data_IF_217212114078
#
_entry.id   IF_217212114078
#
_cell.length_a   1.000
_cell.length_b   1.000
_cell.length_c   1.000
_cell.angle_alpha   90.00
_cell.angle_beta   90.00
_cell.angle_gamma   90.00
#
_symmetry.space_group_name_H-M   'P 1'
#
loop_
_entity.id
_entity.type
_entity.pdbx_description
1 polymer ?
#
# COMPACT_ATOMS: atom_id res chain seq x y z
N UNK A 1 -11.83 21.38 10.39
CA UNK A 1 -11.78 20.54 9.34
C UNK A 1 -10.94 19.48 9.45
N UNK A 2 -11.53 18.57 8.84
CA UNK A 2 -10.43 17.22 8.50
C UNK A 2 -9.22 16.79 7.88
N UNK A 3 -8.02 16.61 8.94
CA UNK A 3 -7.14 16.27 8.07
C UNK A 3 -6.95 14.76 7.93
N UNK A 4 -7.68 14.04 7.90
CA UNK A 4 -7.94 12.47 7.87
C UNK A 4 -7.82 12.41 6.29
N UNK A 5 -6.86 11.52 5.55
CA UNK A 5 -7.06 11.17 4.17
C UNK A 5 -8.40 10.33 4.16
N UNK A 6 -8.85 10.47 3.00
CA UNK A 6 -9.83 9.59 2.48
C UNK A 6 -8.95 8.04 2.00
N UNK A 7 -9.67 6.86 2.07
CA UNK A 7 -8.97 5.45 1.50
C UNK A 7 -8.85 5.77 0.72
N UNK A 8 -9.49 6.09 -0.54
CA UNK A 8 -9.32 6.48 -2.12
C UNK A 8 -7.54 6.84 -2.03
N UNK A 9 -7.74 8.23 -0.97
CA UNK A 9 -6.46 8.42 -1.27
C UNK A 9 -4.84 7.69 -0.93
N UNK A 10 -5.53 6.87 0.01
CA UNK A 10 -4.25 5.96 0.67
C UNK A 10 -3.98 4.86 -0.37
N UNK A 11 -4.92 4.24 -1.10
CA UNK A 11 -5.05 3.55 -1.84
C UNK A 11 -4.24 4.32 -3.32
N UNK A 12 -4.18 5.04 -3.43
CA UNK A 12 -3.73 6.28 -4.84
C UNK A 12 -2.44 5.95 -4.24
N UNK A 13 -1.82 6.53 -3.28
CA UNK A 13 -0.32 6.55 -3.17
C UNK A 13 0.02 5.29 -2.62
N UNK A 14 -0.45 3.86 -1.91
CA UNK A 14 -0.04 2.64 -2.28
C UNK A 14 0.02 2.56 -3.71
N UNK A 15 -0.82 2.35 -4.93
CA UNK A 15 -0.63 2.16 -5.91
C UNK A 15 0.69 3.06 -6.62
N UNK A 16 0.72 4.27 -6.23
CA UNK A 16 1.71 5.31 -6.66
C UNK A 16 3.00 4.33 -6.46
N UNK A 17 3.29 3.56 -5.12
CA UNK A 17 4.79 3.56 -4.69
C UNK A 17 5.21 1.75 -5.35
N UNK A 18 3.91 0.91 -5.19
CA UNK A 18 3.82 -0.09 -5.75
C UNK A 18 3.87 0.59 -7.63
N UNK A 19 4.19 1.17 -7.91
CA UNK A 19 4.39 1.07 -9.85
C UNK A 19 5.88 1.59 -9.32
N UNK A 20 6.48 1.95 -8.79
CA UNK A 20 7.60 2.68 -8.82
C UNK A 20 8.75 1.61 -8.19
N UNK A 21 8.12 0.61 -7.71
CA UNK A 21 8.83 -0.18 -7.05
C UNK A 21 8.74 -1.47 -8.64
N UNK A 22 7.81 -1.45 -9.10
CA UNK A 22 7.49 -2.68 -10.40
C UNK A 22 7.57 -2.09 -11.55
N UNK A 23 8.11 -0.99 -12.14
CA UNK A 23 7.82 -0.42 -13.24
C UNK A 23 7.17 -0.98 -14.59
N UNK A 24 7.51 -2.09 -14.47
CA UNK A 24 7.03 -2.52 -15.73
C UNK A 24 5.37 -3.11 -15.58
N UNK A 25 4.76 -3.11 -14.23
CA UNK A 25 3.45 -2.89 -14.05
C UNK A 25 2.28 -2.07 -14.88
N UNK A 26 1.59 -2.32 -15.36
CA UNK A 26 0.16 -1.57 -15.90
C UNK A 26 -0.19 -0.87 -15.04
N UNK A 27 -0.25 0.25 -14.41
CA UNK A 27 -0.75 0.87 -13.84
C UNK A 27 -2.89 0.63 -13.75
N UNK A 28 -3.21 0.38 -14.84
CA UNK A 28 -4.40 -0.14 -15.00
C UNK A 28 -4.65 -1.15 -14.16
N UNK A 29 -3.70 -2.08 -14.47
CA UNK A 29 -3.82 -3.38 -14.26
C UNK A 29 -3.84 -4.18 -12.75
N UNK A 30 -3.83 -3.11 -11.76
CA UNK A 30 -3.07 -2.75 -10.61
C UNK A 30 -4.66 -2.59 -9.56
N UNK A 31 -5.25 -3.97 -9.04
CA UNK A 31 -6.88 -3.65 -8.64
C UNK A 31 -6.12 -4.21 -7.00
N UNK A 32 -6.98 -2.98 -6.38
CA UNK A 32 -6.90 -3.23 -4.40
C UNK A 32 -7.16 -4.05 -3.60
N UNK A 33 -7.96 -4.89 -5.00
CA UNK A 33 -8.77 -6.55 -4.16
C UNK A 33 -7.47 -7.58 -4.71
N UNK A 34 -6.73 -7.53 -5.75
CA UNK A 34 -6.41 -9.00 -5.82
C UNK A 34 -5.05 -8.65 -5.18
N UNK A 35 -4.08 -10.11 -5.07
CA UNK A 35 -2.87 -9.59 -4.11
C UNK A 35 -1.88 -9.21 -4.78
N UNK A 36 -0.90 -7.93 -4.12
CA UNK A 36 0.33 -7.69 -4.34
C UNK A 36 1.03 -8.66 -5.04
N UNK A 37 0.98 -9.60 -4.95
CA UNK A 37 1.70 -10.87 -5.77
C UNK A 37 1.46 -10.89 -7.03
N UNK A 38 -0.01 -11.16 -7.11
CA UNK A 38 -0.39 -11.39 -8.54
C UNK A 38 0.31 -10.11 -9.49
N UNK A 39 0.93 -8.84 -9.10
CA UNK A 39 1.84 -8.24 -10.43
C UNK A 39 3.56 -8.47 -9.78
N UNK A 40 3.50 -9.20 -9.46
CA UNK A 40 4.86 -9.64 -9.19
C UNK A 40 5.84 -8.91 -8.28
N UNK A 41 5.05 -8.66 -7.75
CA UNK A 41 5.49 -8.17 -6.21
C UNK A 41 6.34 -9.39 -5.60
N UNK A 42 7.41 -9.21 -5.35
CA UNK A 42 7.74 -10.33 -3.90
C UNK A 42 7.66 -9.67 -2.41
N UNK A 43 7.95 -10.11 -1.61
CA UNK A 43 8.13 -9.61 0.08
C UNK A 43 8.90 -8.97 -0.28
N UNK A 44 10.15 -8.20 -0.52
CA UNK A 44 10.56 -6.93 -0.21
C UNK A 44 10.43 -6.05 -0.90
N UNK A 45 9.47 -6.01 -1.95
CA UNK A 45 8.65 -5.06 -2.78
C UNK A 45 7.58 -4.75 -2.57
N UNK A 46 7.14 -5.65 -1.68
CA UNK A 46 6.16 -5.20 -0.98
C UNK A 46 6.60 -4.24 0.46
N UNK A 47 7.34 -4.73 1.27
CA UNK A 47 7.85 -4.23 2.41
C UNK A 47 8.14 -2.70 2.08
N UNK A 48 8.92 -2.88 0.86
CA UNK A 48 9.46 -1.04 0.14
C UNK A 48 8.50 -0.40 0.11
N UNK A 49 6.99 -1.48 -0.71
CA UNK A 49 6.09 -0.16 -0.98
C UNK A 49 5.27 0.19 0.37
N UNK A 50 4.99 0.00 1.55
CA UNK A 50 4.82 -0.15 2.78
C UNK A 50 5.66 1.07 3.91
N UNK A 51 7.17 1.10 3.40
CA UNK A 51 7.98 1.65 3.90
C UNK A 51 7.61 2.93 3.57
N UNK A 52 7.90 3.16 2.17
CA UNK A 52 7.46 4.28 1.20
C UNK A 52 6.12 4.90 1.89
N UNK A 53 5.30 4.10 1.94
CA UNK A 53 3.78 4.63 1.99
C UNK A 53 3.78 5.42 3.44
N UNK A 54 4.20 4.63 4.21
CA UNK A 54 4.15 4.86 5.99
C UNK A 54 5.31 6.07 6.27
N UNK A 55 6.09 6.63 5.57
CA UNK A 55 7.19 7.89 5.72
C UNK A 55 5.96 8.75 4.81
N UNK A 56 5.50 8.38 3.81
CA UNK A 56 4.91 9.60 2.72
C UNK A 56 3.66 9.94 3.90
N UNK A 57 3.02 8.89 4.66
CA UNK A 57 2.22 9.70 5.26
C UNK A 57 2.24 9.53 6.74
N UNK A 58 3.60 9.25 7.21
CA UNK A 58 4.16 9.79 8.61
C UNK A 58 3.65 9.27 9.78
N UNK A 59 3.27 8.06 9.48
CA UNK A 59 2.63 7.22 10.45
C UNK A 59 3.85 5.49 10.51
N UNK A 60 3.38 5.03 11.83
CA UNK A 60 4.00 3.56 11.47
C UNK A 60 3.27 2.33 11.99
N UNK A 61 3.17 1.81 11.42
CA UNK A 61 2.16 0.32 11.47
C UNK A 61 3.12 -0.95 11.95
N UNK A 62 3.02 -1.42 12.71
CA UNK A 62 3.92 -2.16 13.74
C UNK A 62 3.70 -3.53 12.42
N UNK A 63 4.75 -3.99 12.68
CA UNK A 63 5.02 -5.50 11.14
C UNK A 63 3.93 -6.26 11.16
N UNK A 64 3.68 -6.89 12.32
CA UNK A 64 2.80 -7.46 13.26
C UNK A 64 1.06 -7.48 12.53
N UNK A 65 0.95 -6.40 12.60
CA UNK A 65 -0.12 -6.37 11.87
C UNK A 65 -0.16 -6.05 10.14
N UNK A 66 0.89 -5.81 9.58
CA UNK A 66 0.92 -5.86 8.39
C UNK A 66 1.44 -7.57 7.79
N UNK A 67 1.51 -8.56 8.25
CA UNK A 67 1.76 -10.08 8.12
C UNK A 67 0.56 -10.51 7.54
N UNK A 68 -0.77 -9.96 8.01
CA UNK A 68 -1.92 -10.90 7.38
C UNK A 68 -2.06 -9.80 6.07
N UNK A 69 -1.57 -8.73 5.68
CA UNK A 69 -2.21 -8.17 4.46
C UNK A 69 -1.50 -8.87 3.26
N UNK A 70 -2.78 -8.68 2.12
CA UNK A 70 -2.33 -9.59 1.05
C UNK A 70 -2.81 -8.58 -0.53
N UNK A 71 -3.68 -7.38 -0.34
CA UNK A 71 -3.60 -6.70 -1.05
C UNK A 71 -3.98 -4.84 -0.68
N UNK A 72 -3.61 -4.37 -1.85
CA UNK A 72 -4.02 -2.90 -1.33
C UNK A 72 -4.93 -2.06 -0.48
N UNK A 73 -5.97 -3.40 -0.62
CA UNK A 73 -7.08 -2.60 -0.03
C UNK A 73 -7.17 -3.27 1.30
N UNK A 74 -6.99 -3.97 1.85
CA UNK A 74 -6.67 -4.06 3.27
C UNK A 74 -5.28 -3.18 3.89
N UNK A 75 -4.24 -3.32 3.20
CA UNK A 75 -3.18 -2.39 3.31
C UNK A 75 -3.73 -0.92 3.76
N UNK A 76 -4.46 -0.42 2.86
CA UNK A 76 -5.39 0.89 3.15
C UNK A 76 -5.89 0.66 4.62
N UNK A 77 -6.96 0.11 4.60
CA UNK A 77 -7.27 -0.15 6.07
C UNK A 77 -6.54 -0.26 6.88
N UNK A 78 -5.09 -0.44 7.34
CA UNK A 78 -4.46 -0.80 8.39
C UNK A 78 -3.71 0.68 8.35
N UNK A 79 -3.83 1.10 7.13
CA UNK A 79 -3.28 3.02 7.03
C UNK A 79 -4.48 3.82 7.98
N UNK A 80 -5.62 3.33 7.71
CA UNK A 80 -6.31 4.19 7.76
C UNK A 80 -6.48 3.79 9.39
N UNK A 81 -6.72 3.26 10.16
CA UNK A 81 -6.88 2.95 11.30
C UNK A 81 -5.26 3.73 11.66
N UNK A 82 -4.61 4.24 11.22
CA UNK A 82 -2.90 5.29 12.18
C UNK A 82 -3.07 6.53 11.93
N UNK A 83 -4.54 6.65 10.86
CA UNK A 83 -4.04 8.39 10.73
C UNK A 83 -4.99 8.88 11.28
#
# INVERSE_FOLDING_TARGET
>A
MSETMSKDEVVAIITKNLKENLPDVDPEAIEPTSSMRDYGANSLDIIEVVSATMRELKIRVPRSELAEVENIDQLADRFMEYL
#
